data_IF_292065153455
#
_entry.id   IF_292065153455
#
_cell.length_a   1.000
_cell.length_b   1.000
_cell.length_c   1.000
_cell.angle_alpha   90.00
_cell.angle_beta   90.00
_cell.angle_gamma   90.00
#
_symmetry.space_group_name_H-M   'P 1'
#
loop_
_entity.id
_entity.type
_entity.pdbx_description
1 polymer ?
#
# COMPACT_ATOMS: atom_id res chain seq x y z
N UNK A 1 20.55 -9.73 47.56
CA UNK A 1 20.45 -8.57 46.12
C UNK A 1 19.14 -8.99 45.54
N UNK A 2 17.89 -8.62 45.62
CA UNK A 2 16.91 -9.41 44.30
C UNK A 2 17.54 -9.38 42.98
N UNK A 3 17.53 -9.87 42.14
CA UNK A 3 17.76 -10.34 41.26
C UNK A 3 16.32 -9.49 40.22
N UNK A 4 16.65 -8.25 39.33
CA UNK A 4 15.40 -7.23 38.46
C UNK A 4 14.87 -8.40 37.87
N UNK A 5 13.59 -8.37 37.12
CA UNK A 5 12.90 -9.34 36.21
C UNK A 5 13.15 -8.36 35.34
N UNK A 6 13.69 -9.54 34.04
CA UNK A 6 13.64 -9.53 32.83
C UNK A 6 12.39 -8.82 31.98
N UNK A 7 12.54 -7.74 31.11
CA UNK A 7 11.72 -6.86 30.47
C UNK A 7 10.84 -7.77 29.62
N UNK A 8 9.90 -7.96 29.58
CA UNK A 8 8.65 -9.39 28.69
C UNK A 8 8.88 -8.40 27.79
N UNK A 9 9.27 -8.95 26.36
CA UNK A 9 9.15 -8.40 25.14
C UNK A 9 7.48 -8.14 24.74
N UNK A 10 7.09 -6.79 24.44
CA UNK A 10 5.54 -6.75 24.67
C UNK A 10 5.30 -7.25 23.38
N UNK A 11 3.85 -7.84 23.73
CA UNK A 11 2.72 -8.75 22.75
C UNK A 11 2.95 -8.45 21.57
N UNK A 12 3.13 -9.35 20.73
CA UNK A 12 3.58 -9.35 18.84
C UNK A 12 1.94 -8.40 18.79
N UNK A 13 2.15 -7.55 18.22
CA UNK A 13 1.14 -7.00 17.25
C UNK A 13 0.06 -7.68 16.38
N UNK A 14 -1.19 -8.10 16.94
CA UNK A 14 -1.95 -8.63 15.52
C UNK A 14 -1.88 -8.60 14.27
N UNK A 15 -1.01 -9.08 13.67
CA UNK A 15 -0.95 -8.83 12.08
C UNK A 15 -1.49 -9.59 10.90
N UNK A 16 -2.31 -9.00 9.93
CA UNK A 16 -3.04 -10.09 8.59
C UNK A 16 -1.82 -9.97 7.69
N UNK A 17 -1.15 -10.73 7.25
CA UNK A 17 -0.40 -10.99 5.59
C UNK A 17 -0.82 -10.67 4.48
N UNK A 18 -0.31 -9.85 3.42
CA UNK A 18 -1.19 -9.91 2.10
C UNK A 18 -1.01 -11.60 1.27
N UNK A 19 -2.01 -12.05 0.48
CA UNK A 19 -1.12 -13.29 -0.07
C UNK A 19 -2.32 -12.79 -1.60
N UNK A 20 -1.02 -13.28 -2.42
CA UNK A 20 0.40 -12.76 -2.56
C UNK A 20 0.78 -11.33 -1.83
N UNK A 21 1.80 -11.07 -1.56
CA UNK A 21 2.34 -10.10 -0.61
C UNK A 21 3.26 -9.19 -1.62
N UNK A 22 3.75 -9.86 -3.12
CA UNK A 22 4.52 -9.62 -3.99
C UNK A 22 3.41 -9.38 -5.39
N UNK A 23 4.01 -8.39 -6.07
CA UNK A 23 2.94 -7.91 -7.50
C UNK A 23 4.64 -7.64 -8.16
N UNK A 24 4.83 -8.97 -9.48
CA UNK A 24 5.87 -8.66 -10.03
C UNK A 24 6.45 -7.17 -10.82
N UNK A 25 7.42 -6.94 -10.97
CA UNK A 25 7.87 -5.93 -11.31
C UNK A 25 8.07 -5.78 -13.17
N UNK A 26 7.25 -5.66 -13.89
CA UNK A 26 6.99 -5.01 -15.23
C UNK A 26 6.32 -4.08 -15.67
N UNK A 27 6.10 -4.07 -17.12
CA UNK A 27 5.43 -2.83 -17.83
C UNK A 27 3.67 -3.70 -17.53
N UNK A 28 3.00 -3.11 -16.56
CA UNK A 28 1.87 -3.45 -16.62
C UNK A 28 0.88 -2.87 -17.15
N UNK A 29 0.99 -1.66 -17.38
CA UNK A 29 -0.19 -0.97 -18.25
C UNK A 29 0.37 -0.60 -19.55
N UNK A 30 0.12 -0.27 -20.92
CA UNK A 30 0.55 0.22 -22.06
C UNK A 30 -0.85 1.41 -22.66
N UNK A 31 -1.12 2.85 -22.98
CA UNK A 31 -1.99 3.10 -23.30
C UNK A 31 -1.76 4.60 -23.92
N UNK A 32 -2.32 5.32 -24.68
CA UNK A 32 -1.91 6.27 -25.66
C UNK A 32 -3.03 7.15 -25.09
N UNK A 33 -3.86 6.86 -23.94
CA UNK A 33 -4.68 7.70 -23.65
C UNK A 33 -4.47 9.17 -22.61
N UNK A 34 -4.59 9.96 -22.73
CA UNK A 34 -4.36 10.99 -21.02
C UNK A 34 -4.10 10.48 -19.91
N UNK A 35 -3.12 10.99 -19.36
CA UNK A 35 -2.30 10.27 -17.84
C UNK A 35 -3.77 10.53 -16.97
N UNK A 36 -4.22 9.25 -16.02
CA UNK A 36 -5.53 9.68 -15.50
C UNK A 36 -5.07 8.42 -13.93
N UNK A 37 -5.48 8.46 -13.20
CA UNK A 37 -5.29 7.52 -12.21
C UNK A 37 -5.87 6.15 -12.51
N UNK A 38 -5.04 4.77 -12.20
CA UNK A 38 -5.60 3.66 -13.27
C UNK A 38 -5.43 2.76 -12.34
N UNK A 39 -6.90 1.96 -11.31
CA UNK A 39 -6.28 0.80 -10.51
C UNK A 39 -6.25 -0.11 -10.78
N UNK A 40 -5.16 -0.71 -10.15
CA UNK A 40 -4.28 -2.06 -10.80
C UNK A 40 -5.13 -3.01 -10.33
N UNK A 41 -6.20 -3.27 -9.11
CA UNK A 41 -6.79 -4.68 -9.61
C UNK A 41 -8.19 -4.24 -10.49
N UNK A 42 -8.79 -3.32 -10.43
CA UNK A 42 -10.19 -3.15 -11.22
C UNK A 42 -9.76 -2.96 -12.59
N UNK A 43 -8.71 -2.03 -13.58
CA UNK A 43 -8.92 -1.68 -14.67
C UNK A 43 -7.27 -2.34 -15.29
N UNK A 44 -6.39 -2.96 -14.83
CA UNK A 44 -5.15 -3.23 -15.37
C UNK A 44 -5.22 -5.11 -15.59
N UNK A 45 -5.10 -4.82 -16.65
CA UNK A 45 -5.21 -6.40 -17.17
C UNK A 45 -4.39 -7.41 -16.42
N UNK A 46 -4.79 -8.45 -15.72
CA UNK A 46 -3.97 -9.08 -14.37
C UNK A 46 -3.38 -8.69 -13.37
N UNK A 47 -4.25 -7.42 -13.31
CA UNK A 47 -4.20 -6.71 -11.97
C UNK A 47 -5.23 -7.54 -11.44
N UNK A 48 -5.33 -7.51 -9.71
CA UNK A 48 -5.95 -8.28 -8.84
C UNK A 48 -5.88 -6.95 -7.48
N UNK A 49 -7.27 -7.20 -6.65
CA UNK A 49 -7.37 -6.18 -5.87
C UNK A 49 -6.53 -7.41 -4.66
N UNK A 50 -5.51 -6.96 -3.69
CA UNK A 50 -5.01 -7.30 -2.56
C UNK A 50 -5.92 -8.26 -1.19
N UNK A 51 -5.58 -9.20 -1.37
CA UNK A 51 -6.25 -10.37 -0.62
C UNK A 51 -5.53 -10.39 0.58
N UNK A 52 -5.96 -11.13 1.81
CA UNK A 52 -5.28 -10.98 2.80
C UNK A 52 -6.00 -12.47 3.82
N UNK A 53 -5.08 -13.29 3.40
CA UNK A 53 -5.93 -14.41 3.14
C UNK A 53 -4.29 -15.76 3.93
N UNK A 54 -5.01 -17.10 4.40
CA UNK A 54 -3.63 -17.57 5.23
C UNK A 54 -4.89 -18.93 4.71
N UNK A 55 -3.33 -20.04 3.47
CA UNK A 55 -3.70 -20.84 2.65
C UNK A 55 -4.39 -22.15 3.58
N UNK A 56 -4.33 -22.14 4.84
CA UNK A 56 -4.99 -23.34 6.09
C UNK A 56 -6.07 -22.55 6.64
N UNK A 57 -6.60 -21.67 5.78
CA UNK A 57 -8.02 -21.01 6.47
C UNK A 57 -8.62 -20.55 5.82
N UNK A 58 -10.41 -20.35 5.78
CA UNK A 58 -10.92 -20.58 5.20
C UNK A 58 -11.37 -19.00 4.95
N UNK A 59 -11.90 -18.12 3.59
CA UNK A 59 -11.83 -16.63 3.23
C UNK A 59 -12.79 -16.46 4.05
N UNK A 60 -13.82 -17.27 4.83
CA UNK A 60 -15.16 -16.65 5.78
C UNK A 60 -14.91 -17.01 7.16
N UNK A 61 -13.50 -17.49 7.53
CA UNK A 61 -13.06 -17.71 8.83
C UNK A 61 -11.73 -16.20 8.87
N UNK A 62 -11.11 -16.27 7.54
CA UNK A 62 -10.39 -14.90 7.86
C UNK A 62 -11.22 -13.31 7.29
N UNK A 63 -12.02 -13.32 6.72
CA UNK A 63 -13.14 -12.23 6.85
C UNK A 63 -13.49 -11.76 8.03
N UNK A 64 -13.50 -13.37 9.16
CA UNK A 64 -14.63 -12.75 10.29
C UNK A 64 -13.22 -12.15 11.41
N UNK A 65 -12.31 -12.79 11.37
CA UNK A 65 -11.25 -12.88 11.79
C UNK A 65 -10.60 -11.53 11.69
N UNK A 66 -10.51 -10.73 10.05
CA UNK A 66 -10.32 -9.53 10.17
C UNK A 66 -11.27 -8.55 10.62
N UNK A 67 -12.59 -8.94 10.63
CA UNK A 67 -13.43 -8.23 11.20
C UNK A 67 -13.73 -8.05 12.70
N UNK A 68 -13.03 -8.76 13.38
CA UNK A 68 -12.85 -9.07 15.12
C UNK A 68 -11.71 -8.07 15.72
N UNK A 69 -10.58 -8.13 14.60
CA UNK A 69 -9.57 -7.21 14.43
C UNK A 69 -10.01 -5.69 14.51
N UNK A 70 -10.49 -5.26 13.58
CA UNK A 70 -11.00 -4.08 13.42
C UNK A 70 -11.73 -3.66 14.85
N UNK A 71 -12.69 -4.28 14.96
CA UNK A 71 -13.61 -4.08 16.21
C UNK A 71 -12.92 -4.03 17.52
N UNK A 72 -11.78 -4.45 17.68
CA UNK A 72 -11.32 -4.78 19.21
C UNK A 72 -10.17 -3.90 19.40
N UNK A 73 -9.33 -3.52 18.01
CA UNK A 73 -8.80 -2.39 17.30
C UNK A 73 -8.88 -0.94 17.89
N UNK A 74 -7.94 0.10 17.76
CA UNK A 74 -8.35 1.49 18.23
C UNK A 74 -7.41 2.06 16.97
N UNK A 75 -6.11 1.42 16.86
CA UNK A 75 -5.22 2.17 15.89
C UNK A 75 -5.17 0.74 14.68
N UNK A 76 -5.07 1.17 13.54
CA UNK A 76 -4.29 0.40 12.72
C UNK A 76 -3.24 0.97 11.72
N UNK A 77 -2.46 0.24 11.15
CA UNK A 77 -1.19 0.53 10.19
C UNK A 77 -0.61 -0.53 9.24
N UNK A 78 -0.20 0.21 8.07
CA UNK A 78 0.01 -0.82 6.91
C UNK A 78 1.06 0.23 6.03
N UNK A 79 2.42 -0.36 5.52
CA UNK A 79 2.60 -0.11 5.00
C UNK A 79 2.96 -1.06 3.30
N UNK A 80 3.21 -0.43 2.05
CA UNK A 80 3.02 -0.43 0.98
C UNK A 80 4.30 0.09 0.04
N UNK A 81 5.19 -0.74 -0.44
CA UNK A 81 6.28 -0.52 -1.62
C UNK A 81 5.87 -0.17 -2.76
N UNK A 82 5.99 0.74 -3.89
CA UNK A 82 5.79 1.02 -4.69
C UNK A 82 7.51 0.96 -5.79
N UNK A 83 7.36 -0.14 -6.09
CA UNK A 83 8.72 -0.34 -7.10
C UNK A 83 8.61 0.29 -8.11
N UNK A 84 9.28 1.40 -9.11
CA UNK A 84 9.11 2.06 -9.93
C UNK A 84 10.53 2.02 -10.97
N UNK A 85 10.35 2.36 -12.26
CA UNK A 85 11.24 2.65 -13.15
C UNK A 85 10.59 3.33 -14.08
N UNK A 86 11.25 4.38 -14.49
CA UNK A 86 10.15 5.62 -15.27
C UNK A 86 9.02 5.96 -14.72
N UNK A 87 8.47 5.75 -13.63
CA UNK A 87 7.52 6.03 -12.91
C UNK A 87 7.98 6.60 -11.89
N UNK A 88 6.80 7.71 -11.57
CA UNK A 88 6.67 8.25 -10.37
C UNK A 88 5.64 8.17 -9.30
N UNK A 89 5.88 7.94 -8.18
CA UNK A 89 4.88 7.40 -7.19
C UNK A 89 4.71 8.65 -6.00
N UNK A 90 5.47 9.41 -5.64
CA UNK A 90 4.75 10.74 -5.20
C UNK A 90 5.35 11.73 -5.23
N UNK A 91 6.56 12.40 -5.02
CA UNK A 91 7.32 13.45 -5.47
C UNK A 91 7.27 13.35 -6.57
N UNK A 92 6.77 14.41 -7.62
CA UNK A 92 7.15 14.85 -9.08
C UNK A 92 8.35 15.79 -9.32
N UNK A 93 10.12 15.35 -8.80
CA UNK A 93 10.90 16.51 -8.67
C UNK A 93 11.45 17.11 -9.65
N UNK A 94 10.23 16.75 -11.08
CA UNK A 94 10.85 17.82 -12.20
C UNK A 94 9.60 19.26 -12.53
N UNK A 95 8.57 18.68 -11.67
CA UNK A 95 7.75 19.68 -11.45
C UNK A 95 7.40 20.41 -9.81
N UNK A 96 8.22 19.90 -9.09
CA UNK A 96 7.81 19.86 -7.89
C UNK A 96 6.67 20.27 -6.89
N UNK A 97 6.02 18.92 -7.59
CA UNK A 97 4.45 18.92 -6.58
C UNK A 97 3.97 17.31 -6.32
N UNK A 98 3.24 17.20 -6.15
CA UNK A 98 2.63 15.87 -6.04
C UNK A 98 1.21 15.00 -6.55
N UNK A 99 1.45 15.50 -7.57
CA UNK A 99 0.14 15.52 -8.88
C UNK A 99 -0.13 14.71 -9.72
N UNK A 100 1.09 13.99 -9.38
CA UNK A 100 1.48 12.14 -9.88
C UNK A 100 1.47 11.39 -8.93
N UNK A 101 1.12 11.52 -7.59
CA UNK A 101 1.01 10.66 -6.97
C UNK A 101 0.41 9.57 -6.95
N UNK A 102 0.75 8.42 -6.32
CA UNK A 102 -0.26 6.95 -6.29
C UNK A 102 -1.15 7.38 -5.40
N UNK A 103 -2.50 6.77 -5.92
CA UNK A 103 -3.73 6.38 -4.62
C UNK A 103 -4.12 5.23 -4.15
N UNK A 104 -4.22 5.11 -3.17
CA UNK A 104 -4.54 3.80 -2.39
C UNK A 104 -5.51 3.66 -1.97
N UNK A 105 -6.63 2.30 -1.94
CA UNK A 105 -7.82 2.16 -1.56
C UNK A 105 -7.60 1.39 -0.24
N UNK A 106 -7.95 1.53 0.34
CA UNK A 106 -8.44 0.78 2.09
C UNK A 106 -9.61 0.36 1.83
N UNK A 107 -10.27 -0.35 2.95
CA UNK A 107 -10.95 -1.33 2.81
C UNK A 107 -12.63 -0.92 3.18
N UNK A 108 -12.80 -0.02 2.84
CA UNK A 108 -14.19 0.37 2.91
C UNK A 108 -14.29 1.52 1.80
N UNK A 109 -13.56 1.64 1.12
CA UNK A 109 -13.60 2.50 -0.15
C UNK A 109 -13.32 3.74 -0.18
N UNK A 110 -12.32 4.10 1.02
CA UNK A 110 -11.38 4.97 1.36
C UNK A 110 -10.31 5.15 0.33
N UNK A 111 -10.41 6.46 -0.02
CA UNK A 111 -9.66 6.57 -1.14
C UNK A 111 -8.44 7.54 0.28
N UNK A 112 -7.16 6.82 0.22
CA UNK A 112 -5.98 7.20 0.73
C UNK A 112 -5.04 8.25 -0.38
N UNK A 113 -4.61 9.44 -0.74
CA UNK A 113 -4.07 11.02 -1.04
C UNK A 113 -2.68 11.00 -0.19
N UNK A 114 -1.83 11.82 -1.17
CA UNK A 114 -1.03 12.23 -1.18
C UNK A 114 -0.67 13.87 0.07
N UNK A 115 -1.96 13.96 -0.38
CA UNK A 115 -1.89 15.37 0.14
C UNK A 115 -3.79 15.69 0.39
N UNK A 116 -4.19 16.69 0.93
CA UNK A 116 -5.79 16.67 1.25
C UNK A 116 -5.89 16.73 2.75
N UNK A 117 -6.93 16.23 3.71
CA UNK A 117 -7.18 16.04 4.94
C UNK A 117 -6.59 15.03 5.19
N UNK A 118 -5.75 15.37 6.36
CA UNK A 118 -4.94 15.10 7.17
C UNK A 118 -5.37 13.41 7.46
N UNK A 119 -6.54 13.04 7.66
CA UNK A 119 -7.11 11.98 7.86
C UNK A 119 -7.36 10.82 6.97
N UNK A 120 -6.73 11.51 5.67
CA UNK A 120 -6.96 10.52 4.42
C UNK A 120 -5.56 10.74 3.73
N UNK A 121 -4.49 11.36 4.32
CA UNK A 121 -3.12 11.18 3.83
C UNK A 121 -2.55 10.13 4.09
N UNK A 122 -1.70 9.47 3.68
CA UNK A 122 -0.30 8.54 3.42
C UNK A 122 1.02 9.52 4.28
N UNK A 123 1.67 8.73 4.46
CA UNK A 123 2.73 9.39 4.70
C UNK A 123 4.09 8.31 3.81
N UNK A 124 5.20 9.16 3.84
CA UNK A 124 6.23 8.59 2.54
C UNK A 124 7.08 8.54 3.98
N UNK A 125 7.75 7.18 3.76
CA UNK A 125 9.49 6.53 4.61
C UNK A 125 10.41 6.96 3.84
N UNK A 126 10.39 6.64 2.27
CA UNK A 126 11.46 6.82 1.73
C UNK A 126 11.07 7.35 0.11
N UNK A 127 11.59 7.99 -0.89
CA UNK A 127 10.72 8.31 -2.09
C UNK A 127 12.20 8.25 -2.73
N UNK A 128 12.49 6.82 -3.59
CA UNK A 128 13.21 7.28 -5.13
C UNK A 128 12.78 6.96 -5.89
N UNK A 129 11.44 7.38 -6.53
CA UNK A 129 11.31 6.97 -7.92
C UNK A 129 10.50 8.81 -8.16
N UNK A 130 11.11 9.25 -7.85
CA UNK A 130 11.05 11.25 -8.36
C UNK A 130 11.38 11.83 -9.42
N UNK A 131 11.82 10.76 -10.67
CA UNK A 131 12.32 11.21 -11.91
C UNK A 131 12.79 9.93 -13.23
N UNK A 132 12.01 10.20 -13.99
CA UNK A 132 12.41 9.14 -14.87
C UNK A 132 14.24 8.86 -15.27
N UNK A 133 14.77 7.88 -14.93
CA UNK A 133 16.11 7.52 -14.72
C UNK A 133 16.60 6.27 -15.20
N UNK A 134 15.68 5.82 -16.40
CA UNK A 134 15.84 4.69 -16.48
C UNK A 134 16.06 3.20 -16.07
N UNK A 135 16.21 3.64 -14.44
CA UNK A 135 16.86 2.94 -13.14
C UNK A 135 15.72 2.50 -12.40
N UNK A 136 15.26 0.84 -11.53
CA UNK A 136 14.78 0.85 -10.39
C UNK A 136 15.08 1.44 -9.32
N UNK A 137 13.72 1.97 -8.87
CA UNK A 137 13.71 3.04 -7.43
C UNK A 137 12.51 1.99 -6.50
N UNK A 138 12.22 2.70 -5.67
CA UNK A 138 11.21 2.17 -5.05
C UNK A 138 10.81 3.32 -4.27
N UNK A 139 9.43 3.51 -3.52
CA UNK A 139 8.73 4.44 -2.34
C UNK A 139 7.75 3.90 -1.50
N UNK A 140 8.21 3.90 -0.60
CA UNK A 140 7.59 3.04 0.59
C UNK A 140 7.06 3.88 1.42
N UNK A 141 5.17 3.57 1.45
CA UNK A 141 4.25 4.47 1.76
C UNK A 141 3.67 3.74 3.28
N UNK A 142 3.10 4.55 4.15
CA UNK A 142 2.68 4.00 5.23
C UNK A 142 1.29 4.84 5.79
N UNK A 143 0.42 4.34 5.93
CA UNK A 143 -0.80 4.82 6.23
C UNK A 143 -1.26 4.12 8.08
N UNK A 144 -1.30 5.51 8.62
CA UNK A 144 -1.60 5.27 10.12
C UNK A 144 -2.67 5.58 10.63
N UNK A 145 -3.74 5.18 11.13
CA UNK A 145 -5.31 5.60 11.40
C UNK A 145 -5.42 5.27 13.17
N UNK A 146 -6.58 6.07 13.23
CA UNK A 146 -7.33 5.54 14.38
C UNK A 146 -8.59 5.01 14.27
N UNK A 147 -9.13 5.05 12.68
CA UNK A 147 -9.93 4.02 12.41
C UNK A 147 -9.65 2.82 11.38
N UNK A 148 -9.63 1.62 12.65
CA UNK A 148 -9.31 0.49 12.05
C UNK A 148 -10.10 0.02 10.51
N UNK A 149 -11.27 0.49 10.35
CA UNK A 149 -12.26 0.04 9.26
C UNK A 149 -11.60 0.37 8.19
N UNK A 150 -10.44 1.24 8.23
CA UNK A 150 -9.71 2.13 7.00
C UNK A 150 -8.89 0.64 6.14
N UNK A 151 -8.54 -0.42 6.76
CA UNK A 151 -7.43 -1.04 6.36
C UNK A 151 -7.77 -2.30 6.81
N UNK A 152 -7.11 -3.61 5.44
CA UNK A 152 -6.36 -3.32 5.05
C UNK A 152 -5.96 -2.28 3.58
N UNK A 153 -5.32 -2.36 2.94
CA UNK A 153 -5.02 -1.42 1.65
C UNK A 153 -5.59 -2.50 0.74
N UNK A 154 -6.58 -2.37 -0.14
CA UNK A 154 -6.99 -3.43 -1.36
C UNK A 154 -6.78 -2.98 -2.81
N UNK A 155 -6.39 -2.02 -2.55
CA UNK A 155 -5.82 -1.22 -4.58
C UNK A 155 -4.55 -0.43 -4.60
N UNK A 156 -4.27 -0.26 -5.35
CA UNK A 156 -3.27 1.04 -5.74
C UNK A 156 -3.90 1.89 -7.13
N UNK A 157 -3.93 2.71 -6.85
CA UNK A 157 -3.62 3.32 -8.22
C UNK A 157 -2.50 4.26 -8.92
N UNK A 158 -1.70 3.66 -9.74
CA UNK A 158 -0.47 5.05 -10.55
C UNK A 158 -1.38 6.08 -11.01
N UNK A 159 -0.79 6.93 -10.94
CA UNK A 159 -1.09 8.20 -12.45
C UNK A 159 0.36 7.61 -13.40
N UNK A 160 1.58 7.79 -13.18
CA UNK A 160 2.45 8.12 -14.28
C UNK A 160 2.90 6.78 -14.71
N UNK A 161 1.61 6.18 -15.46
CA UNK A 161 2.21 5.17 -15.84
C UNK A 161 1.27 4.85 -17.91
N UNK A 162 1.26 4.13 -18.37
CA UNK A 162 1.19 3.80 -19.69
C UNK A 162 2.10 4.11 -20.90
N UNK A 163 3.42 4.42 -20.42
CA UNK A 163 4.21 4.63 -21.31
C UNK A 163 4.52 3.22 -21.83
N UNK A 164 5.68 2.71 -22.54
CA UNK A 164 6.15 1.42 -23.33
C UNK A 164 7.37 1.02 -22.23
N UNK A 165 8.06 2.19 -21.94
CA UNK A 165 9.41 1.96 -20.92
C UNK A 165 9.14 2.31 -19.32
N UNK A 166 8.09 2.13 -19.01
CA UNK A 166 7.34 2.49 -17.68
C UNK A 166 6.69 1.32 -16.85
N UNK A 167 7.61 1.05 -15.93
CA UNK A 167 7.31 -0.43 -15.58
C UNK A 167 7.47 0.01 -13.82
N UNK A 168 6.48 -0.92 -12.90
CA UNK A 168 6.27 -1.02 -11.65
C UNK A 168 6.30 -2.61 -11.08
N UNK A 169 6.02 -2.62 -10.03
CA UNK A 169 5.91 -3.71 -9.09
C UNK A 169 5.56 -3.22 -7.67
N UNK A 170 5.18 -4.04 -6.83
CA UNK A 170 4.72 -3.95 -5.35
C UNK A 170 4.67 -4.77 -4.49
N UNK A 171 5.36 -4.44 -3.29
CA UNK A 171 5.28 -4.95 -2.09
C UNK A 171 4.76 -4.88 -0.99
N UNK A 172 3.31 -5.30 -0.65
CA UNK A 172 2.26 -5.41 0.30
C UNK A 172 2.67 -5.87 1.59
N UNK A 173 2.90 -4.99 2.26
CA UNK A 173 3.43 -5.02 3.69
C UNK A 173 1.82 -5.72 4.74
N UNK A 174 2.26 -6.09 5.77
CA UNK A 174 1.32 -6.54 6.41
C UNK A 174 0.54 -5.32 7.29
N UNK A 175 -0.76 -5.82 7.64
CA UNK A 175 -2.16 -4.74 8.53
C UNK A 175 -1.77 -5.41 9.95
N UNK A 176 -1.19 -3.94 10.64
CA UNK A 176 -0.86 -4.43 11.99
C UNK A 176 -2.34 -3.73 12.63
N UNK A 177 -3.04 -3.87 13.72
CA UNK A 177 -3.67 -3.92 15.06
C UNK A 177 -3.16 -3.44 15.99
N UNK A 178 -3.39 -2.12 16.56
CA UNK A 178 -3.49 -2.16 17.86
C UNK A 178 -4.34 -1.25 18.83
#
# INVERSE_FOLDING_TARGET
>A
MPSRPTATSPPARPASTPNPGTIARKNWYNSAQSRKHVWFGETINGGTEFAYHDDTISPQSMATQLAFMRLLANQASQNITYHCKNSVAYMDAENGNLKKAVLLQGSNDVELRAEGNSRFTFNVLEDGCTRHTGQWGKTVMEYRTTKPSRLPILDIAPLDIGGADQEFGLDIGPVCFK
#
